data_IF_044754070091
#
_entry.id   IF_044754070091
#
_cell.length_a   1.000
_cell.length_b   1.000
_cell.length_c   1.000
_cell.angle_alpha   90.00
_cell.angle_beta   90.00
_cell.angle_gamma   90.00
#
_symmetry.space_group_name_H-M   'P 1'
#
loop_
_entity.id
_entity.type
_entity.pdbx_description
1 polymer ?
#
# COMPACT_ATOMS: atom_id res chain seq x y z
N UNK A 1 -0.17 -36.09 -4.89
CA UNK A 1 -0.96 -35.40 -5.77
C UNK A 1 -1.21 -34.31 -5.61
N UNK A 2 -0.70 -32.91 -5.68
CA UNK A 2 -1.13 -31.49 -5.41
C UNK A 2 -2.39 -30.71 -4.85
N UNK A 3 -2.92 -30.86 -3.67
CA UNK A 3 -3.57 -30.23 -3.27
C UNK A 3 -3.82 -28.70 -3.05
N UNK A 4 -4.28 -27.91 -4.53
CA UNK A 4 -4.02 -26.50 -4.09
C UNK A 4 -4.13 -25.60 -4.98
N UNK A 5 -4.33 -24.33 -4.72
CA UNK A 5 -4.96 -23.64 -5.86
C UNK A 5 -3.97 -22.52 -5.89
N UNK A 6 -3.16 -22.45 -7.33
CA UNK A 6 -1.85 -21.65 -7.61
C UNK A 6 -2.55 -20.38 -8.35
N UNK A 7 -1.78 -19.24 -7.85
CA UNK A 7 -1.33 -18.40 -8.29
C UNK A 7 -0.19 -17.65 -9.06
N UNK A 8 -0.10 -18.05 -10.24
CA UNK A 8 0.68 -17.62 -11.17
C UNK A 8 0.88 -16.18 -11.78
N UNK A 9 1.84 -15.48 -11.48
CA UNK A 9 1.66 -14.51 -11.85
C UNK A 9 3.07 -13.92 -12.84
N UNK A 10 3.32 -13.01 -13.90
CA UNK A 10 5.05 -12.68 -14.44
C UNK A 10 5.58 -12.02 -13.31
N UNK A 11 6.60 -12.34 -13.82
CA UNK A 11 8.06 -11.74 -12.63
C UNK A 11 8.16 -10.43 -13.46
N UNK A 12 7.48 -9.36 -12.62
CA UNK A 12 8.39 -7.51 -12.42
C UNK A 12 9.74 -7.53 -12.67
N UNK A 13 10.19 -6.89 -12.86
CA UNK A 13 11.66 -6.29 -12.89
C UNK A 13 11.29 -4.92 -12.10
N UNK A 14 11.46 -4.31 -10.98
CA UNK A 14 11.03 -3.27 -10.49
C UNK A 14 12.54 -3.11 -9.16
N UNK A 15 13.13 -3.33 -9.71
CA UNK A 15 14.45 -3.23 -8.82
C UNK A 15 14.64 -3.26 -7.55
N UNK A 16 14.35 -3.79 -7.30
CA UNK A 16 13.56 -4.53 -5.74
C UNK A 16 13.07 -2.94 -4.56
N UNK A 17 12.49 -2.65 -5.47
CA UNK A 17 11.85 -1.57 -4.74
C UNK A 17 9.85 -1.88 -5.32
N UNK A 18 9.00 -1.09 -3.94
CA UNK A 18 8.02 -0.90 -3.81
C UNK A 18 7.19 0.15 -3.01
N UNK A 19 5.93 0.47 -3.53
CA UNK A 19 5.47 1.50 -2.62
C UNK A 19 4.36 0.72 -2.01
N UNK A 20 4.30 1.21 -0.72
CA UNK A 20 3.01 1.26 -0.09
C UNK A 20 2.07 2.23 0.28
N UNK A 21 0.88 2.30 -0.29
CA UNK A 21 -0.08 3.63 -0.19
C UNK A 21 -1.21 2.99 1.36
N UNK A 22 -1.03 3.72 2.03
CA UNK A 22 -1.82 3.97 3.59
C UNK A 22 -3.06 4.55 2.44
N UNK A 23 -4.47 4.13 2.60
CA UNK A 23 -6.03 4.47 1.99
C UNK A 23 -7.21 4.99 2.69
N UNK A 24 -7.13 5.91 3.85
CA UNK A 24 -8.38 5.63 4.59
C UNK A 24 -9.55 6.46 4.02
N UNK A 25 -10.66 6.06 4.34
CA UNK A 25 -12.35 7.14 3.27
C UNK A 25 -12.04 7.57 2.17
N UNK A 26 -11.16 6.22 0.88
CA UNK A 26 -11.02 6.94 -0.02
C UNK A 26 -9.94 8.21 -0.15
N UNK A 27 -8.95 8.43 0.38
CA UNK A 27 -7.73 9.34 0.40
C UNK A 27 -6.68 8.67 1.14
N UNK A 28 -5.79 8.75 0.05
CA UNK A 28 -4.07 8.69 0.87
C UNK A 28 -3.83 9.76 1.79
N UNK A 29 -3.38 8.96 2.61
CA UNK A 29 -3.04 9.40 4.38
C UNK A 29 -1.52 9.60 4.34
N UNK A 30 -1.09 8.58 3.71
CA UNK A 30 0.51 8.14 3.57
C UNK A 30 1.07 7.47 2.54
N UNK A 31 2.14 7.11 2.21
CA UNK A 31 3.17 6.15 1.67
C UNK A 31 4.07 6.31 1.78
N UNK A 32 4.60 5.04 1.79
CA UNK A 32 6.35 4.71 1.77
C UNK A 32 6.72 4.19 0.70
N UNK A 33 7.88 4.01 0.20
CA UNK A 33 8.67 3.55 -0.32
C UNK A 33 9.64 2.18 0.27
N UNK A 34 9.48 0.96 -0.54
CA UNK A 34 10.51 -0.03 0.18
C UNK A 34 11.31 -0.78 -0.25
N UNK A 35 12.71 -0.70 0.10
CA UNK A 35 13.81 -1.22 -0.82
C UNK A 35 14.42 -2.42 0.22
N UNK A 36 14.64 -3.36 -0.83
CA UNK A 36 15.70 -4.28 -0.49
C UNK A 36 16.65 -4.90 -1.70
N UNK A 37 17.75 -5.33 -1.30
CA UNK A 37 18.63 -5.99 -2.21
C UNK A 37 18.20 -7.32 -3.40
N UNK A 38 16.77 -7.66 -2.99
CA UNK A 38 16.48 -8.56 -3.86
C UNK A 38 14.98 -8.31 -4.29
N UNK A 39 14.33 -8.70 -4.39
CA UNK A 39 13.17 -8.76 -5.04
C UNK A 39 11.61 -8.92 -3.89
N UNK A 40 11.95 -9.33 -2.70
CA UNK A 40 11.28 -8.97 -1.21
C UNK A 40 11.36 -7.82 -0.37
N UNK A 41 10.91 -7.06 -0.92
CA UNK A 41 11.11 -5.54 -0.09
C UNK A 41 10.14 -5.42 0.81
N UNK A 42 9.58 -6.87 1.50
CA UNK A 42 8.82 -6.49 2.86
C UNK A 42 10.42 -6.08 4.18
N UNK A 43 9.22 -5.22 5.38
CA UNK A 43 10.50 -5.05 6.30
C UNK A 43 10.71 -6.05 6.90
N UNK A 44 9.89 -7.13 7.03
CA UNK A 44 10.34 -8.61 7.88
C UNK A 44 11.35 -9.05 7.59
N UNK A 45 11.90 -8.71 6.31
CA UNK A 45 12.94 -9.37 6.13
C UNK A 45 14.43 -8.73 5.42
N UNK A 46 13.97 -7.66 6.01
CA UNK A 46 15.12 -6.44 6.17
C UNK A 46 15.27 -5.61 5.39
N UNK A 47 14.09 -5.27 4.24
CA UNK A 47 13.75 -3.87 3.68
C UNK A 47 13.93 -3.22 4.09
N UNK A 48 13.69 -1.87 3.91
CA UNK A 48 13.94 0.03 4.19
C UNK A 48 12.65 0.76 3.72
N UNK A 49 12.46 1.08 4.81
CA UNK A 49 11.12 2.21 4.10
C UNK A 49 11.62 3.60 4.56
N UNK A 50 10.97 4.26 3.62
CA UNK A 50 11.42 5.96 3.54
C UNK A 50 9.70 6.37 3.12
N UNK A 51 9.79 7.77 3.69
CA UNK A 51 8.70 8.65 3.62
C UNK A 51 8.38 8.47 1.92
N UNK A 52 7.54 8.77 1.05
CA UNK A 52 7.81 9.21 -0.06
C UNK A 52 6.29 10.00 -0.84
N UNK A 53 6.43 10.77 -1.41
CA UNK A 53 5.21 11.61 -2.31
C UNK A 53 4.76 10.97 -3.19
N UNK A 54 3.51 10.22 -3.50
CA UNK A 54 2.99 9.87 -5.09
C UNK A 54 2.93 10.93 -5.89
N UNK A 55 3.05 10.57 -7.26
CA UNK A 55 2.31 11.06 -8.63
C UNK A 55 0.87 10.54 -8.34
N UNK A 56 0.15 12.00 -9.06
CA UNK A 56 -1.07 11.98 -9.04
C UNK A 56 -1.83 10.89 -9.73
N UNK A 57 -0.64 10.34 -10.56
CA UNK A 57 -1.45 8.22 -11.32
C UNK A 57 -1.29 7.45 -10.30
N UNK A 58 -0.36 7.68 -9.22
CA UNK A 58 0.06 6.27 -8.08
C UNK A 58 -1.44 6.96 -7.23
N UNK A 59 -1.43 7.91 -6.88
CA UNK A 59 -2.27 7.82 -5.44
C UNK A 59 -3.71 7.53 -6.46
N UNK A 60 -4.40 8.07 -7.60
CA UNK A 60 -5.60 7.35 -8.20
C UNK A 60 -5.56 6.37 -8.57
N UNK A 61 -4.31 5.55 -8.90
CA UNK A 61 -4.42 4.11 -9.00
C UNK A 61 -4.60 3.34 -7.66
N UNK A 62 -3.65 3.82 -6.78
CA UNK A 62 -4.44 3.28 -5.44
C UNK A 62 -5.53 3.48 -5.02
N UNK A 63 -6.17 4.62 -4.91
CA UNK A 63 -7.76 5.09 -4.09
C UNK A 63 -8.60 4.30 -5.65
N UNK A 64 -8.11 3.73 -6.51
CA UNK A 64 -9.22 3.16 -7.47
C UNK A 64 -8.83 1.26 -7.04
N UNK A 65 -7.91 0.58 -6.93
CA UNK A 65 -8.15 -0.11 -6.23
C UNK A 65 -8.57 -0.64 -5.02
N UNK A 66 -8.19 0.51 -3.75
CA UNK A 66 -8.86 0.21 -2.39
C UNK A 66 -10.63 0.23 -3.06
N UNK A 67 -11.12 1.23 -3.72
CA UNK A 67 -12.88 1.13 -4.29
C UNK A 67 -13.05 -0.26 -4.64
N UNK A 68 -12.26 -0.51 -5.93
CA UNK A 68 -12.53 -1.51 -6.21
C UNK A 68 -12.90 -3.12 -5.35
N UNK A 69 -12.10 -2.87 -4.13
CA UNK A 69 -12.49 -3.79 -3.17
C UNK A 69 -13.43 -3.43 -1.91
N UNK A 70 -13.64 -2.10 -2.09
CA UNK A 70 -14.91 -2.03 -1.44
C UNK A 70 -14.04 -1.49 0.03
N UNK A 71 -13.05 -1.40 0.56
CA UNK A 71 -11.92 -0.67 1.64
C UNK A 71 -12.36 0.42 1.96
N UNK A 72 -12.70 0.41 3.33
CA UNK A 72 -13.22 1.65 4.14
C UNK A 72 -11.57 2.25 4.50
N UNK A 73 -10.64 1.08 4.51
CA UNK A 73 -8.88 1.59 4.68
C UNK A 73 -8.12 0.68 4.10
N UNK A 74 -7.51 0.37 3.87
CA UNK A 74 -6.01 0.02 3.43
C UNK A 74 -4.90 0.22 3.15
N UNK A 75 -4.00 -0.69 2.88
CA UNK A 75 -2.58 -0.73 2.48
C UNK A 75 -2.62 -1.43 0.89
N UNK A 76 -2.03 -0.65 0.05
CA UNK A 76 -2.06 -0.84 -1.06
C UNK A 76 -0.93 -0.57 -1.97
N UNK A 77 -0.51 -2.00 -2.35
CA UNK A 77 0.80 -2.06 -2.74
C UNK A 77 0.97 -1.73 -4.11
N UNK A 78 1.66 -1.26 -4.68
CA UNK A 78 2.48 -0.94 -6.05
C UNK A 78 3.65 -1.10 -6.43
N UNK A 79 3.99 -1.91 -7.21
CA UNK A 79 4.85 -2.04 -8.17
C UNK A 79 5.20 -1.33 -9.38
N UNK A 80 6.65 -0.52 -9.33
CA UNK A 80 6.90 0.62 -10.23
C UNK A 80 7.91 -0.86 -10.72
N UNK A 81 7.91 -0.65 -12.41
CA UNK A 81 8.10 -1.53 -13.23
C UNK A 81 8.83 -0.79 -14.19
N UNK A 82 10.29 -1.65 -14.63
CA UNK A 82 11.65 -0.26 -14.93
C UNK A 82 11.38 -0.14 -16.54
N UNK A 83 10.09 -0.37 -17.23
CA UNK A 83 9.27 -0.20 -18.28
C UNK A 83 8.27 1.20 -17.83
N UNK A 84 8.35 1.70 -16.46
CA UNK A 84 7.63 2.92 -15.94
C UNK A 84 6.31 2.90 -16.12
N UNK A 85 5.82 1.41 -16.09
CA UNK A 85 4.28 1.14 -15.62
C UNK A 85 4.10 0.22 -14.01
N UNK A 86 3.30 1.15 -13.45
CA UNK A 86 3.05 0.93 -12.21
C UNK A 86 1.89 -0.31 -12.09
N UNK A 87 1.94 -1.35 -11.38
CA UNK A 87 0.65 -2.56 -10.86
C UNK A 87 1.00 -2.45 -9.57
N UNK A 88 -0.86 -2.93 -9.32
CA UNK A 88 -1.16 -2.91 -8.10
C UNK A 88 -1.10 -4.39 -7.77
N UNK A 89 -0.29 -4.36 -6.56
CA UNK A 89 -0.18 -6.49 -6.64
C UNK A 89 -1.07 -6.76 -5.48
N UNK A 90 -1.37 -6.22 -4.08
CA UNK A 90 -1.99 -6.44 -3.18
C UNK A 90 -3.06 -4.85 -2.27
N UNK A 91 -3.94 -5.27 -2.12
CA UNK A 91 -4.82 -4.58 -1.28
C UNK A 91 -5.10 -5.36 0.09
N UNK A 92 -4.44 -4.85 0.88
CA UNK A 92 -4.57 -5.31 2.55
C UNK A 92 -5.20 -4.40 3.49
N UNK A 93 -6.19 -5.50 4.10
CA UNK A 93 -7.50 -5.15 4.41
C UNK A 93 -7.31 -4.69 5.98
N UNK A 94 -6.14 -5.71 6.45
CA UNK A 94 -5.56 -5.46 7.90
C UNK A 94 -4.61 -5.22 7.58
N UNK A 95 -3.63 -3.71 6.89
CA UNK A 95 -2.65 -3.81 6.88
C UNK A 95 -1.17 -3.37 7.90
N UNK A 96 -0.16 -4.12 8.33
CA UNK A 96 0.50 -3.46 8.86
C UNK A 96 1.13 -2.21 9.28
N UNK A 97 0.70 -1.30 9.90
CA UNK A 97 1.59 0.30 9.70
C UNK A 97 2.65 1.11 10.54
N UNK A 98 3.66 -0.24 11.11
CA UNK A 98 4.42 0.23 11.65
C UNK A 98 5.98 1.05 11.72
N UNK A 99 6.37 0.56 10.29
CA UNK A 99 7.17 0.87 9.22
C UNK A 99 6.67 2.29 8.39
N UNK A 100 5.01 2.46 8.58
CA UNK A 100 4.73 3.64 7.75
C UNK A 100 4.76 5.00 8.95
N UNK A 101 4.16 4.37 10.13
CA UNK A 101 4.72 5.34 11.40
C UNK A 101 5.94 5.55 11.87
N UNK A 102 6.64 4.98 11.82
CA UNK A 102 8.58 5.30 11.67
C UNK A 102 8.84 6.28 10.49
N UNK A 103 8.12 5.94 9.51
CA UNK A 103 8.90 6.52 8.27
C UNK A 103 8.19 8.47 7.71
N UNK A 104 6.86 8.56 8.92
CA UNK A 104 6.30 9.12 8.50
C UNK A 104 5.43 9.77 9.96
N UNK A 105 5.33 11.17 9.88
CA UNK A 105 4.36 11.44 11.03
C UNK A 105 3.42 11.69 11.13
N UNK A 106 2.82 10.41 10.60
CA UNK A 106 1.24 10.76 10.73
C UNK A 106 0.76 9.67 11.81
N UNK A 107 -0.19 10.17 12.27
CA UNK A 107 -1.04 9.22 13.96
C UNK A 107 -2.03 8.41 12.20
N UNK A 108 -1.87 6.95 12.40
CA UNK A 108 -2.55 6.27 11.60
C UNK A 108 -3.83 6.11 12.38
N UNK A 109 -3.48 5.51 13.78
CA UNK A 109 -4.68 4.71 14.53
C UNK A 109 -5.99 6.12 14.42
N UNK A 110 -5.57 7.52 15.28
CA UNK A 110 -6.17 8.75 14.95
C UNK A 110 -6.99 8.83 13.25
N UNK A 111 -6.09 8.54 12.46
CA UNK A 111 -6.87 8.68 11.63
C UNK A 111 -8.36 7.61 10.87
N UNK A 112 -7.53 7.00 11.64
CA UNK A 112 -8.77 5.71 11.12
C UNK A 112 -10.19 6.48 12.28
N UNK A 113 -9.50 6.42 13.16
CA UNK A 113 -10.83 6.81 14.34
C UNK A 113 -11.81 7.92 14.10
N UNK A 114 -10.86 9.19 13.05
CA UNK A 114 -11.68 9.79 12.75
C UNK A 114 -12.50 10.06 11.85
N UNK A 115 -12.73 8.81 10.72
CA UNK A 115 -13.01 8.43 9.55
C UNK A 115 -14.01 8.07 10.32
N UNK A 116 -14.15 7.02 11.16
CA UNK A 116 -14.80 6.17 11.71
C UNK A 116 -16.29 6.74 12.50
N UNK A 117 -15.56 8.38 13.00
CA UNK A 117 -16.45 8.85 14.05
C UNK A 117 -17.14 9.74 13.14
N UNK A 118 -16.54 9.96 11.92
CA UNK A 118 -17.38 11.14 10.75
C UNK A 118 -18.40 10.39 10.03
N UNK A 119 -18.37 8.74 10.54
CA UNK A 119 -19.30 8.19 9.37
C UNK A 119 -20.35 8.02 10.71
N UNK A 120 -20.51 7.94 11.56
CA UNK A 120 -20.87 7.76 13.24
C UNK A 120 -22.23 9.00 13.12
N UNK A 121 -21.74 10.23 12.80
CA UNK A 121 -22.21 11.18 13.29
C UNK A 121 -22.18 11.99 11.76
N UNK A 122 -23.74 11.94 11.09
CA UNK A 122 -23.95 12.69 9.98
C UNK A 122 -23.75 14.50 9.61
N UNK A 123 -23.38 15.07 9.22
CA UNK A 123 -23.52 16.31 9.15
C UNK A 123 -24.97 16.93 9.49
#
# INVERSE_FOLDING_TARGET
TIRGVYYVQRAIDHDGCDVRVFVVGGRVVSAIERSAAGWKTNLARGGRARATTLSDTREALALRAARAVGADYAGVDLLPARDGTDYVVEVNGIPGWRGLQEATSIDVAATIVEHLLGRLTPP
#
